data_IF_396108808917
#
_entry.id   IF_396108808917
#
_cell.length_a   1.000
_cell.length_b   1.000
_cell.length_c   1.000
_cell.angle_alpha   90.00
_cell.angle_beta   90.00
_cell.angle_gamma   90.00
#
_symmetry.space_group_name_H-M   'P 1'
#
loop_
_entity.id
_entity.type
_entity.pdbx_description
1 polymer ?
#
# COMPACT_ATOMS: atom_id res chain seq x y z
N UNK A 1 -21.42 14.80 -16.26
CA UNK A 1 -19.90 14.13 -16.26
C UNK A 1 -19.52 12.99 -14.67
N UNK A 2 -19.19 11.77 -14.78
CA UNK A 2 -19.25 11.03 -13.98
C UNK A 2 -17.78 11.83 -12.88
N UNK A 3 -18.37 12.01 -11.66
CA UNK A 3 -16.73 12.66 -10.96
C UNK A 3 -16.05 11.56 -10.10
N UNK A 4 -14.87 12.37 -10.39
CA UNK A 4 -13.45 11.47 -10.26
C UNK A 4 -13.42 10.29 -9.13
N UNK A 5 -14.55 10.85 -7.79
CA UNK A 5 -14.78 10.15 -7.21
C UNK A 5 -16.19 8.30 -7.31
N UNK A 6 -16.92 8.83 -8.18
CA UNK A 6 -17.71 7.91 -8.91
C UNK A 6 -16.83 7.07 -10.38
N UNK A 7 -15.67 7.33 -10.31
CA UNK A 7 -14.63 6.25 -11.13
C UNK A 7 -13.46 5.55 -10.53
N UNK A 8 -13.56 6.11 -9.24
CA UNK A 8 -12.44 5.58 -8.57
C UNK A 8 -13.72 3.94 -7.77
N UNK A 9 -14.66 4.54 -7.19
CA UNK A 9 -15.59 3.54 -6.76
C UNK A 9 -15.99 2.83 -7.57
N UNK A 10 -15.86 2.68 -8.96
CA UNK A 10 -16.33 1.47 -9.91
C UNK A 10 -14.81 0.81 -9.74
N UNK A 11 -13.72 1.05 -9.49
CA UNK A 11 -12.34 0.51 -9.85
C UNK A 11 -12.67 -1.14 -8.56
N UNK A 12 -13.72 -0.90 -7.38
CA UNK A 12 -13.63 -2.33 -6.14
C UNK A 12 -12.78 -2.60 -5.80
N UNK A 13 -12.82 -3.28 -5.05
CA UNK A 13 -11.76 -4.44 -4.19
C UNK A 13 -10.80 -3.34 -3.59
N UNK A 14 -9.24 -4.05 -3.24
CA UNK A 14 -8.23 -4.12 -2.46
C UNK A 14 -7.95 -2.06 -2.83
N UNK A 15 -7.68 -2.30 -3.87
CA UNK A 15 -7.06 -1.02 -4.60
C UNK A 15 -7.96 -0.04 -5.13
N UNK A 16 -9.08 -0.11 -5.23
CA UNK A 16 -10.12 0.75 -5.09
C UNK A 16 -10.45 1.56 -4.07
N UNK A 17 -10.44 0.16 -2.69
CA UNK A 17 -10.44 0.51 -1.19
C UNK A 17 -9.13 2.22 -1.13
N UNK A 18 -8.11 1.53 -1.57
CA UNK A 18 -7.02 2.52 -1.07
C UNK A 18 -6.70 3.79 -1.99
N UNK A 19 -7.50 3.33 -3.26
CA UNK A 19 -7.38 5.06 -4.03
C UNK A 19 -8.74 6.33 -3.61
N UNK A 20 -9.77 5.14 -3.24
CA UNK A 20 -10.48 6.11 -2.26
C UNK A 20 -10.19 6.94 -1.85
N UNK A 21 -9.58 5.97 -0.63
CA UNK A 21 -8.72 6.37 0.84
C UNK A 21 -8.18 7.46 0.48
N UNK A 22 -7.00 7.46 -0.46
CA UNK A 22 -6.18 8.45 -0.81
C UNK A 22 -6.54 9.73 -1.57
N UNK A 23 -7.99 9.26 -2.17
CA UNK A 23 -8.72 10.89 -2.85
C UNK A 23 -9.25 11.41 -1.47
N UNK A 24 -9.95 11.13 -0.53
CA UNK A 24 -10.57 11.37 0.97
C UNK A 24 -9.37 12.10 1.80
N UNK A 25 -8.61 11.49 1.95
CA UNK A 25 -7.25 12.34 2.55
C UNK A 25 -6.32 13.93 1.91
N UNK A 26 -7.32 13.98 0.73
CA UNK A 26 -7.00 15.01 -0.27
C UNK A 26 -5.62 14.90 -0.96
N UNK A 27 -4.92 13.72 -0.57
CA UNK A 27 -3.77 13.51 -1.57
C UNK A 27 -3.96 13.35 -3.03
N UNK A 28 -5.46 13.11 -3.79
CA UNK A 28 -5.43 13.33 -5.07
C UNK A 28 -6.96 14.44 -5.18
N UNK A 29 -6.86 14.88 -5.67
CA UNK A 29 -6.27 15.69 -7.11
C UNK A 29 -5.43 16.58 -6.86
N UNK A 30 -4.25 16.54 -6.85
CA UNK A 30 -2.63 17.18 -7.04
C UNK A 30 -3.29 19.00 -6.66
N UNK A 31 -3.92 19.35 -7.79
CA UNK A 31 -4.63 20.47 -8.48
C UNK A 31 -5.76 20.82 -7.29
N UNK A 32 -6.60 20.31 -6.39
CA UNK A 32 -7.59 20.61 -5.57
C UNK A 32 -6.87 20.02 -4.45
N UNK A 33 -7.31 20.91 -3.37
CA UNK A 33 -6.87 20.94 -2.32
C UNK A 33 -8.07 20.64 -1.62
N UNK A 34 -8.04 19.74 -0.60
CA UNK A 34 -9.88 19.02 -0.28
C UNK A 34 -9.16 20.14 0.92
N UNK A 35 -10.66 20.37 1.62
CA UNK A 35 -10.97 20.95 2.71
C UNK A 35 -10.72 20.36 3.93
N UNK A 36 -9.19 20.58 4.31
CA UNK A 36 -8.75 19.63 6.12
C UNK A 36 -9.48 20.49 6.69
N UNK A 37 -10.09 21.22 6.97
CA UNK A 37 -11.12 22.22 8.27
C UNK A 37 -12.05 21.24 8.02
N UNK A 38 -13.20 20.21 7.30
CA UNK A 38 -13.80 19.50 7.12
C UNK A 38 -13.91 18.34 7.43
N UNK A 39 -12.56 17.75 7.22
CA UNK A 39 -11.93 16.16 7.58
C UNK A 39 -12.11 15.72 8.69
N UNK A 40 -12.39 14.70 9.08
CA UNK A 40 -12.98 14.24 9.97
C UNK A 40 -11.57 13.94 11.01
N UNK A 41 -11.46 13.49 12.39
CA UNK A 41 -9.97 13.34 13.14
C UNK A 41 -9.59 11.89 12.86
N UNK A 42 -10.18 11.17 12.34
CA UNK A 42 -9.83 9.84 11.94
C UNK A 42 -8.53 9.56 11.00
N UNK A 43 -9.20 10.45 9.76
CA UNK A 43 -8.61 11.08 8.70
C UNK A 43 -7.40 11.92 8.99
N UNK A 44 -7.11 12.61 9.35
CA UNK A 44 -6.51 13.44 10.20
C UNK A 44 -4.87 12.79 10.83
N UNK A 45 -4.95 11.57 11.69
CA UNK A 45 -4.04 10.74 12.05
C UNK A 45 -3.33 9.94 10.83
N UNK A 46 -4.35 9.27 9.92
CA UNK A 46 -3.78 8.73 8.50
C UNK A 46 -2.79 9.82 7.85
N UNK A 47 -2.96 10.74 7.95
CA UNK A 47 -2.46 12.13 7.33
C UNK A 47 -1.00 12.15 7.26
N UNK A 48 -0.25 11.52 8.30
CA UNK A 48 0.72 11.26 9.05
C UNK A 48 1.25 10.03 8.62
N UNK A 49 1.09 8.98 8.45
CA UNK A 49 0.94 7.70 7.64
C UNK A 49 1.10 7.91 6.03
N UNK A 50 0.89 8.97 5.68
CA UNK A 50 0.63 8.84 3.70
C UNK A 50 1.63 8.13 3.46
N UNK A 51 2.43 8.30 3.48
CA UNK A 51 3.75 8.27 3.13
C UNK A 51 3.98 6.22 2.38
N UNK A 52 3.34 5.56 3.62
CA UNK A 52 3.42 4.48 4.03
C UNK A 52 2.05 3.90 3.17
N UNK A 53 0.73 4.91 3.32
CA UNK A 53 -0.26 4.18 2.39
C UNK A 53 -0.10 4.15 1.11
N UNK A 54 0.76 5.38 0.94
CA UNK A 54 1.18 5.28 -0.66
C UNK A 54 1.66 4.43 -1.55
N UNK A 55 2.70 3.78 -0.39
CA UNK A 55 3.70 2.52 -0.90
C UNK A 55 2.79 1.86 -0.94
N UNK A 56 2.50 1.57 -0.12
CA UNK A 56 0.56 0.28 -0.31
C UNK A 56 -0.02 0.45 -1.95
N UNK A 57 -0.54 1.86 -1.76
CA UNK A 57 -1.01 1.71 -3.02
C UNK A 57 -0.18 1.54 -4.37
N UNK A 58 0.61 1.64 -4.23
CA UNK A 58 1.68 1.78 -5.14
C UNK A 58 1.96 0.49 -5.90
N UNK A 59 2.03 -0.77 -4.64
CA UNK A 59 2.19 -1.97 -4.71
C UNK A 59 1.23 -2.58 -5.34
N UNK A 60 -0.22 -2.36 -4.51
CA UNK A 60 -1.36 -2.56 -5.22
C UNK A 60 -1.62 -2.16 -6.89
N UNK A 61 -1.12 -0.97 -7.15
CA UNK A 61 -1.46 -0.82 -8.20
C UNK A 61 -0.06 -1.47 -9.84
N UNK A 62 1.02 -1.70 -8.98
CA UNK A 62 1.91 -2.37 -9.83
C UNK A 62 1.72 -3.12 -10.06
N UNK A 63 1.29 -4.05 -9.10
CA UNK A 63 1.13 -5.87 -9.18
C UNK A 63 -0.33 -6.55 -9.54
N UNK A 64 -1.12 -4.84 -9.71
CA UNK A 64 -2.64 -5.44 -9.92
C UNK A 64 -3.76 -5.96 -8.89
N UNK A 65 -3.08 -6.03 -7.37
CA UNK A 65 -3.81 -7.04 -6.91
C UNK A 65 -5.31 -5.92 -5.83
N UNK A 66 -6.20 -6.64 -6.29
CA UNK A 66 -7.36 -6.29 -5.94
C UNK A 66 -8.48 -6.93 -5.03
N UNK A 67 -7.79 -7.90 -4.72
CA UNK A 67 -8.36 -8.94 -3.53
C UNK A 67 -7.39 -9.90 -2.72
N UNK A 68 -7.47 -10.13 -1.42
CA UNK A 68 -6.99 -10.39 -0.34
C UNK A 68 -6.48 -12.14 -0.63
N UNK A 69 -6.69 -12.66 -1.90
CA UNK A 69 -6.26 -13.81 -2.34
C UNK A 69 -5.02 -13.78 -3.24
N UNK A 70 -5.21 -12.59 -3.99
CA UNK A 70 -4.26 -12.02 -4.86
C UNK A 70 -2.97 -11.10 -4.17
N UNK A 71 -3.24 -10.40 -2.89
CA UNK A 71 -1.93 -10.41 -1.61
C UNK A 71 -1.46 -11.32 -1.44
N UNK A 72 -2.09 -12.52 -1.15
CA UNK A 72 -1.83 -14.10 -0.56
C UNK A 72 -0.77 -14.21 -1.25
N UNK A 73 -1.10 -15.15 -2.83
CA UNK A 73 -0.74 -15.41 -3.53
C UNK A 73 1.14 -14.52 -4.14
N UNK A 74 0.69 -13.14 -4.12
CA UNK A 74 1.62 -12.72 -4.32
C UNK A 74 3.12 -12.74 -3.12
N UNK A 75 2.44 -12.37 -1.80
CA UNK A 75 2.83 -12.95 -0.71
C UNK A 75 4.15 -14.10 -0.64
N UNK A 76 2.97 -14.97 -1.31
CA UNK A 76 3.63 -16.09 -0.73
C UNK A 76 4.64 -16.45 -2.33
N UNK A 77 4.74 -15.93 -3.38
CA UNK A 77 5.35 -15.84 -4.31
C UNK A 77 6.95 -15.09 -3.93
N UNK A 78 6.64 -13.88 -3.19
CA UNK A 78 7.65 -12.92 -3.23
C UNK A 78 8.49 -14.20 -1.77
N UNK A 79 7.69 -14.61 -0.99
CA UNK A 79 8.64 -15.86 0.22
C UNK A 79 9.05 -16.47 -0.78
N UNK A 80 8.76 -17.46 -1.87
CA UNK A 80 9.40 -18.00 -2.14
C UNK A 80 10.28 -17.90 -3.41
N UNK A 81 10.66 -16.76 -3.43
CA UNK A 81 11.75 -15.74 -3.97
C UNK A 81 12.90 -15.67 -3.17
N UNK A 82 12.71 -15.11 -1.95
CA UNK A 82 13.45 -15.14 -0.42
C UNK A 82 14.03 -16.34 -0.71
N UNK A 83 13.42 -17.33 -0.59
CA UNK A 83 13.83 -18.72 0.16
C UNK A 83 15.24 -19.16 -1.38
N UNK A 84 14.91 -19.19 -2.09
CA UNK A 84 15.92 -19.26 -3.71
C UNK A 84 16.99 -18.40 -3.25
N UNK A 85 16.98 -17.33 -3.61
CA UNK A 85 18.14 -16.42 -3.03
C UNK A 85 19.04 -16.14 -2.15
N UNK A 86 17.85 -16.78 -1.08
CA UNK A 86 18.64 -17.25 0.27
C UNK A 86 19.64 -18.36 0.49
N UNK A 87 19.37 -19.30 -0.34
CA UNK A 87 19.92 -20.75 -0.79
C UNK A 87 21.32 -20.23 -1.65
N UNK A 88 20.55 -19.42 -2.99
CA UNK A 88 21.90 -19.00 -3.78
C UNK A 88 23.01 -18.40 -3.21
N UNK A 89 22.44 -17.32 -2.16
CA UNK A 89 23.56 -16.66 -1.28
C UNK A 89 24.30 -17.78 -0.39
N UNK A 90 24.11 -18.62 0.21
CA UNK A 90 24.37 -19.40 0.88
C UNK A 90 25.34 -20.79 0.30
N UNK A 91 24.70 -20.87 -0.97
CA UNK A 91 26.00 -21.73 -1.59
C UNK A 91 27.44 -20.88 -2.65
N UNK A 92 26.73 -19.33 -2.78
CA UNK A 92 28.19 -18.54 -3.23
C UNK A 92 28.69 -18.24 -1.57
N UNK A 93 28.82 -18.55 -0.92
CA UNK A 93 29.30 -18.22 0.68
C UNK A 93 30.22 -19.38 0.64
N UNK A 94 29.56 -20.50 0.44
CA UNK A 94 30.38 -22.01 0.47
C UNK A 94 31.56 -21.90 -0.51
N UNK A 95 31.49 -21.46 -1.84
CA UNK A 95 32.35 -21.44 -2.88
C UNK A 95 33.14 -20.43 -2.87
N UNK A 96 32.53 -19.49 -1.87
CA UNK A 96 34.27 -18.20 -1.39
C UNK A 96 35.29 -19.30 -0.68
N UNK A 97 34.90 -20.12 0.03
CA UNK A 97 35.80 -21.23 0.70
C UNK A 97 36.84 -21.95 -0.03
N UNK A 98 36.83 -22.37 -1.33
CA UNK A 98 37.31 -22.79 -2.16
C UNK A 98 39.00 -21.75 -2.37
N UNK A 99 39.58 -22.74 -3.16
CA UNK A 99 40.66 -22.18 -3.94
C UNK A 99 39.75 -21.42 -5.30
N UNK A 100 39.81 -20.15 -4.98
CA UNK A 100 39.48 -19.30 -6.64
C UNK A 100 40.74 -18.82 -6.71
N UNK A 101 40.24 -18.07 -7.99
CA UNK A 101 41.29 -17.27 -8.37
C UNK A 101 40.90 -15.64 -7.96
N UNK A 102 41.55 -14.73 -7.94
CA UNK A 102 41.48 -12.94 -7.44
C UNK A 102 40.06 -12.47 -8.46
N UNK A 103 39.61 -13.09 -9.81
CA UNK A 103 38.67 -12.41 -10.23
C UNK A 103 37.63 -13.13 -10.39
N UNK A 104 36.90 -14.34 -9.94
CA UNK A 104 36.53 -14.89 -9.59
C UNK A 104 35.61 -15.01 -8.01
N UNK A 105 37.08 -14.58 -7.12
CA UNK A 105 36.27 -14.31 -5.88
C UNK A 105 35.52 -12.91 -6.08
N UNK A 106 36.10 -12.11 -6.45
CA UNK A 106 35.45 -10.95 -6.67
C UNK A 106 34.26 -11.28 -7.22
N UNK A 107 33.85 -11.51 -8.49
CA UNK A 107 32.68 -11.57 -9.10
C UNK A 107 31.62 -12.53 -8.11
N UNK A 108 32.13 -13.38 -7.08
CA UNK A 108 31.08 -13.98 -6.25
C UNK A 108 30.67 -13.03 -4.81
N UNK A 109 31.87 -12.29 -4.82
CA UNK A 109 31.51 -10.78 -3.97
C UNK A 109 29.98 -9.82 -3.78
N UNK A 110 30.75 -9.78 -5.93
CA UNK A 110 29.48 -8.60 -6.24
C UNK A 110 28.22 -9.67 -6.23
N UNK A 111 28.14 -10.74 -6.95
CA UNK A 111 26.71 -11.73 -6.67
C UNK A 111 25.99 -11.61 -5.25
N UNK A 112 27.09 -12.06 -4.56
CA UNK A 112 26.70 -11.75 -2.56
C UNK A 112 25.94 -10.03 -2.63
N UNK A 113 26.31 -9.31 -2.70
CA UNK A 113 26.05 -7.94 -2.60
C UNK A 113 25.20 -7.47 -3.20
N UNK A 114 24.92 -8.36 -4.63
CA UNK A 114 22.92 -7.83 -5.47
C UNK A 114 22.25 -9.02 -4.47
N UNK A 115 22.70 -9.92 -4.53
CA UNK A 115 21.58 -10.99 -4.14
C UNK A 115 21.09 -10.22 -2.70
N UNK A 116 21.83 -9.47 -1.82
CA UNK A 116 21.70 -9.25 -0.41
C UNK A 116 20.36 -8.01 -0.92
N UNK A 117 21.19 -7.10 -1.56
CA UNK A 117 20.15 -5.91 -1.81
C UNK A 117 18.85 -6.34 -2.42
N UNK A 118 18.58 -7.57 -3.32
CA UNK A 118 17.29 -7.98 -3.60
C UNK A 118 16.75 -8.49 -2.78
N UNK A 119 17.24 -9.40 -1.41
CA UNK A 119 16.71 -9.65 -0.18
C UNK A 119 16.08 -8.82 0.20
N UNK A 120 16.60 -7.30 0.71
CA UNK A 120 16.13 -6.51 1.28
C UNK A 120 15.07 -5.63 0.94
N UNK A 121 14.80 -5.28 -0.98
CA UNK A 121 13.43 -5.29 -1.49
C UNK A 121 12.46 -6.41 -1.39
N UNK A 122 12.89 -7.45 -1.12
CA UNK A 122 11.60 -8.26 -1.62
C UNK A 122 11.18 -8.11 0.15
N UNK A 123 11.98 -8.56 1.21
CA UNK A 123 11.54 -9.07 2.71
C UNK A 123 10.35 -7.52 2.69
N UNK A 124 11.32 -6.11 2.41
CA UNK A 124 10.29 -4.95 2.55
C UNK A 124 8.74 -4.87 1.74
N UNK A 125 8.86 -5.50 0.61
CA UNK A 125 7.33 -6.33 -0.33
C UNK A 125 6.47 -7.00 0.33
N UNK A 126 6.93 -8.11 1.51
CA UNK A 126 6.61 -9.02 2.39
C UNK A 126 5.97 -7.89 3.51
N UNK A 127 6.94 -6.83 3.62
CA UNK A 127 6.18 -6.33 4.86
C UNK A 127 4.89 -5.47 4.63
N UNK A 128 5.17 -4.60 3.50
CA UNK A 128 3.71 -3.51 2.73
C UNK A 128 2.46 -4.93 2.48
N UNK A 129 3.17 -5.87 2.31
CA UNK A 129 2.02 -7.18 2.17
C UNK A 129 0.94 -7.16 3.29
N UNK A 130 1.72 -7.20 4.10
CA UNK A 130 1.21 -7.58 5.66
C UNK A 130 0.82 -6.24 6.46
N UNK A 131 1.47 -5.12 5.87
CA UNK A 131 0.79 -3.86 6.39
C UNK A 131 -0.25 -3.31 5.70
N UNK A 132 -0.69 -3.95 4.33
CA UNK A 132 -2.20 -4.04 3.33
C UNK A 132 -3.30 -4.89 4.25
N UNK A 133 -2.44 -5.65 4.38
CA UNK A 133 -3.57 -6.71 5.21
C UNK A 133 -4.55 -6.41 6.48
N UNK A 134 -3.78 -5.77 7.35
CA UNK A 134 -3.93 -5.11 8.57
C UNK A 134 -4.56 -4.12 8.51
N UNK A 135 -4.10 -3.00 7.40
CA UNK A 135 -4.48 -1.78 7.63
C UNK A 135 -6.20 -1.75 6.23
N UNK A 136 -6.42 -2.63 5.70
CA UNK A 136 -7.04 -2.30 4.95
C UNK A 136 -8.66 -2.35 6.06
N UNK A 137 -8.45 -3.07 6.93
CA UNK A 137 -9.85 -3.43 7.76
C UNK A 137 -9.97 -2.18 8.59
N UNK A 138 -8.55 -1.80 8.75
CA UNK A 138 -8.88 -0.14 9.44
C UNK A 138 -9.29 1.15 8.41
N UNK A 139 -8.59 0.98 7.13
CA UNK A 139 -8.95 2.02 5.81
C UNK A 139 -10.98 1.96 6.26
N UNK A 140 -11.60 0.51 5.87
CA UNK A 140 -12.60 0.14 5.49
C UNK A 140 -13.37 0.39 6.81
N UNK A 141 -13.30 0.56 8.02
CA UNK A 141 -13.80 1.16 9.43
C UNK A 141 -13.84 2.99 9.34
N UNK A 142 -12.40 3.08 9.09
CA UNK A 142 -12.74 4.77 8.91
C UNK A 142 -13.60 5.01 8.28
N UNK A 143 -13.40 4.77 6.78
CA UNK A 143 -14.13 5.23 5.60
C UNK A 143 -15.99 5.04 6.04
N UNK A 144 -16.27 3.93 6.52
CA UNK A 144 -17.41 3.84 6.83
C UNK A 144 -18.00 4.30 8.11
N UNK A 145 -17.51 4.74 9.15
CA UNK A 145 -17.41 5.91 10.77
C UNK A 145 -17.55 7.29 9.74
N UNK A 146 -16.41 7.62 8.90
CA UNK A 146 -16.86 9.00 8.21
C UNK A 146 -18.23 9.17 7.44
N UNK A 147 -18.53 8.25 6.56
CA UNK A 147 -19.49 8.44 5.42
C UNK A 147 -21.02 7.93 6.73
N UNK A 148 -21.44 7.65 7.86
CA UNK A 148 -21.77 7.37 8.90
C UNK A 148 -22.19 9.16 9.45
N UNK A 149 -20.87 9.70 9.55
CA UNK A 149 -20.87 11.00 10.42
C UNK A 149 -21.11 12.11 8.89
N UNK A 150 -20.80 11.97 7.89
CA UNK A 150 -21.00 12.70 6.71
C UNK A 150 -22.65 13.12 6.46
N UNK A 151 -23.30 11.46 6.52
CA UNK A 151 -24.76 11.73 6.09
C UNK A 151 -25.19 12.37 7.43
N UNK A 152 -24.57 12.23 8.91
CA UNK A 152 -25.47 12.96 9.89
C UNK A 152 -25.58 14.58 9.94
N UNK A 153 -24.57 14.89 9.63
CA UNK A 153 -23.94 16.12 9.05
C UNK A 153 -25.12 16.80 8.13
N UNK A 154 -25.42 15.74 7.15
CA UNK A 154 -26.28 16.36 5.87
C UNK A 154 -27.79 16.32 5.97
N UNK A 155 -28.14 15.55 7.15
CA UNK A 155 -29.55 15.63 7.87
C UNK A 155 -29.92 16.17 8.58
N UNK A 156 -28.72 17.08 9.31
CA UNK A 156 -28.85 17.80 9.98
C UNK A 156 -28.97 19.13 9.08
N UNK A 157 -28.24 19.66 8.59
CA UNK A 157 -28.22 20.92 7.26
C UNK A 157 -29.42 21.13 6.57
N UNK A 158 -29.93 19.99 6.11
CA UNK A 158 -31.36 19.50 5.42
C UNK A 158 -32.82 20.04 6.57
N UNK A 159 -32.28 19.77 7.41
CA UNK A 159 -33.43 20.13 8.66
C UNK A 159 -33.66 21.76 8.82
N UNK A 160 -32.26 21.83 8.94
CA UNK A 160 -32.26 23.45 9.32
C UNK A 160 -32.66 24.01 8.26
N UNK A 161 -32.12 24.03 6.83
CA UNK A 161 -32.59 24.30 5.92
C UNK A 161 -34.01 24.76 5.66
N UNK A 162 -34.87 23.68 5.72
CA UNK A 162 -36.18 23.41 5.61
C UNK A 162 -37.13 24.06 6.80
N UNK A 163 -36.53 24.39 7.69
CA UNK A 163 -37.20 25.23 9.21
C UNK A 163 -36.72 26.94 8.64
N UNK A 164 -36.24 27.03 7.28
CA UNK A 164 -35.82 28.60 7.21
C UNK A 164 -36.69 28.91 5.71
N UNK A 165 -37.09 27.67 5.64
CA UNK A 165 -38.15 28.30 4.12
C UNK A 165 -39.68 28.60 4.95
#
# INVERSE_FOLDING_TARGET
MPTREHKIKKVGGLYGLYLHYCYKLGYLPKYKKQNTARLHYLLKEDLLKLDKITQETRLLGRENISTDEQLFSYKESVLSQIKSLTDDRTHLRKQLRRNLSDDELSNVKEQITAITSKLWTLRKEVGLCDDIAERSKVIEANLETVRVYEEKQERKEQNRNDKRR
#
